data_IF_518630959274
#
_entry.id   IF_518630959274
#
_cell.length_a   1.000
_cell.length_b   1.000
_cell.length_c   1.000
_cell.angle_alpha   90.00
_cell.angle_beta   90.00
_cell.angle_gamma   90.00
#
_symmetry.space_group_name_H-M   'P 1'
#
loop_
_entity.id
_entity.type
_entity.pdbx_description
1 polymer ?
#
# COMPACT_ATOMS: atom_id res chain seq x y z
N UNK A 1 -28.01 8.32 22.31
CA UNK A 1 -26.90 7.91 23.09
C UNK A 1 -26.18 6.09 22.43
N UNK A 2 -27.03 5.39 21.43
CA UNK A 2 -26.48 4.70 20.57
C UNK A 2 -25.57 5.07 19.29
N UNK A 3 -25.88 6.57 18.57
CA UNK A 3 -25.45 6.72 17.54
C UNK A 3 -23.83 7.39 18.45
N UNK A 4 -24.16 7.54 19.23
CA UNK A 4 -22.51 8.18 19.74
C UNK A 4 -21.32 7.06 20.01
N UNK A 5 -22.00 6.05 19.95
CA UNK A 5 -21.43 4.27 20.40
C UNK A 5 -21.14 4.07 18.80
N UNK A 6 -22.36 4.30 17.90
CA UNK A 6 -21.85 3.99 16.42
C UNK A 6 -20.87 4.85 15.58
N UNK A 7 -20.81 6.31 15.98
CA UNK A 7 -19.79 7.32 15.67
C UNK A 7 -18.57 7.18 16.04
N UNK A 8 -18.37 6.71 17.01
CA UNK A 8 -16.90 6.07 18.35
C UNK A 8 -16.54 4.60 17.25
N UNK A 9 -17.41 3.79 16.90
CA UNK A 9 -16.79 2.81 16.30
C UNK A 9 -16.70 3.66 14.99
N UNK A 10 -17.44 3.85 14.09
CA UNK A 10 -16.37 4.32 13.08
C UNK A 10 -15.20 4.88 12.80
N UNK A 11 -14.84 5.64 13.74
CA UNK A 11 -13.69 6.26 13.56
C UNK A 11 -12.78 5.84 14.54
N UNK A 12 -12.91 4.61 14.58
CA UNK A 12 -11.67 3.62 15.16
C UNK A 12 -12.20 2.10 13.99
N UNK A 13 -12.87 2.30 13.17
CA UNK A 13 -12.84 1.73 12.10
C UNK A 13 -11.67 1.97 11.31
N UNK A 14 -11.05 2.76 10.84
CA UNK A 14 -9.32 2.83 10.29
C UNK A 14 -8.59 2.35 10.79
N UNK A 15 -8.38 2.28 12.18
CA UNK A 15 -7.62 1.38 13.39
C UNK A 15 -7.28 0.02 12.98
N UNK A 16 -8.86 -0.06 12.67
CA UNK A 16 -9.27 -2.29 12.72
C UNK A 16 -8.60 -2.54 11.07
N UNK A 17 -8.97 -1.43 10.36
CA UNK A 17 -8.64 -1.56 9.28
C UNK A 17 -6.86 -2.17 8.79
N UNK A 18 -6.41 -1.09 9.63
CA UNK A 18 -4.69 -1.04 9.93
C UNK A 18 -4.22 -2.20 10.12
N UNK A 19 -4.83 -2.50 11.65
CA UNK A 19 -4.22 -4.03 12.01
C UNK A 19 -4.54 -4.71 11.47
N UNK A 20 -5.63 -5.02 10.55
CA UNK A 20 -6.14 -6.61 9.71
C UNK A 20 -5.27 -6.39 8.67
N UNK A 21 -5.03 -5.12 8.06
CA UNK A 21 -3.50 -5.22 6.87
C UNK A 21 -2.32 -5.84 7.34
N UNK A 22 -1.88 -4.84 8.19
CA UNK A 22 -0.98 -5.49 9.13
C UNK A 22 -0.50 -6.99 9.21
N UNK A 23 -1.55 -7.47 9.79
CA UNK A 23 -1.78 -9.28 10.31
C UNK A 23 -2.32 -9.90 8.83
N UNK A 24 -2.73 -9.65 8.01
CA UNK A 24 -2.64 -10.03 6.54
C UNK A 24 -1.06 -9.92 6.02
N UNK A 25 -0.66 -8.77 5.85
CA UNK A 25 1.20 -8.72 5.64
C UNK A 25 1.79 -9.47 6.47
N UNK A 26 1.67 -9.53 7.76
CA UNK A 26 2.22 -10.37 8.17
C UNK A 26 2.15 -12.44 7.93
N UNK A 27 1.03 -12.42 7.68
CA UNK A 27 1.07 -13.84 7.17
C UNK A 27 1.60 -14.37 5.68
N UNK A 28 1.58 -13.02 4.57
CA UNK A 28 2.56 -13.26 3.45
C UNK A 28 4.04 -12.99 4.24
N UNK A 29 4.67 -12.67 5.30
CA UNK A 29 5.95 -12.67 5.67
C UNK A 29 6.47 -14.45 6.30
N UNK A 30 5.06 -14.59 6.80
CA UNK A 30 5.24 -16.06 6.98
C UNK A 30 5.41 -17.11 5.83
N UNK A 31 4.39 -17.00 4.99
CA UNK A 31 5.03 -17.73 3.73
C UNK A 31 6.76 -17.46 3.14
N UNK A 32 6.61 -15.69 3.27
CA UNK A 32 8.25 -15.91 2.99
C UNK A 32 9.54 -16.20 3.48
N UNK A 33 9.03 -16.78 5.03
CA UNK A 33 10.20 -17.64 5.89
C UNK A 33 11.08 -16.76 6.63
N UNK A 34 10.48 -15.42 6.78
CA UNK A 34 11.07 -13.90 7.53
C UNK A 34 10.77 -14.19 8.92
N UNK A 35 10.63 -14.98 9.52
CA UNK A 35 9.88 -14.41 11.37
C UNK A 35 10.34 -13.21 11.83
N UNK A 36 11.47 -12.70 12.02
CA UNK A 36 12.15 -11.45 12.49
C UNK A 36 11.03 -10.35 12.22
N UNK A 37 10.42 -10.37 10.47
CA UNK A 37 9.40 -9.61 9.74
C UNK A 37 8.14 -9.51 10.70
N UNK A 38 7.92 -10.97 10.49
CA UNK A 38 6.19 -11.05 11.32
C UNK A 38 6.42 -10.82 12.49
N UNK A 39 7.05 -10.59 13.41
CA UNK A 39 6.86 -10.15 14.95
C UNK A 39 7.02 -8.72 15.32
N UNK A 40 7.65 -8.42 13.92
CA UNK A 40 7.92 -6.83 13.82
C UNK A 40 6.30 -6.68 13.49
N UNK A 41 6.00 -7.09 12.28
CA UNK A 41 4.90 -6.45 11.91
C UNK A 41 3.35 -6.87 12.55
N UNK A 42 3.86 -7.67 13.39
CA UNK A 42 2.45 -8.12 14.65
C UNK A 42 2.33 -7.37 15.52
N UNK A 43 3.74 -6.67 16.19
CA UNK A 43 4.39 -5.41 17.14
C UNK A 43 3.03 -4.27 16.34
N UNK A 44 3.57 -4.23 15.47
CA UNK A 44 3.33 -2.56 14.81
C UNK A 44 1.82 -2.98 14.77
N UNK A 45 1.29 -3.82 14.17
CA UNK A 45 -0.09 -4.11 14.14
C UNK A 45 -1.02 -4.17 15.23
N UNK A 46 -0.46 -4.34 16.77
CA UNK A 46 -1.14 -4.54 18.13
C UNK A 46 -0.87 -2.93 18.42
N UNK A 47 0.31 -2.37 18.30
CA UNK A 47 0.30 -0.46 19.07
C UNK A 47 -0.49 0.00 18.07
N UNK A 48 -0.70 -0.27 16.83
CA UNK A 48 -1.61 0.54 16.19
C UNK A 48 -3.11 0.57 16.56
N UNK A 49 -3.56 -0.68 17.37
CA UNK A 49 -5.02 -1.07 17.12
C UNK A 49 -4.82 -0.41 18.97
N UNK A 50 -3.89 -0.56 20.05
CA UNK A 50 -4.09 -0.13 20.72
C UNK A 50 -3.81 1.81 21.05
N UNK A 51 -3.33 2.39 19.89
CA UNK A 51 -3.01 3.50 19.49
C UNK A 51 -4.83 4.08 18.86
N UNK A 52 -5.43 3.29 18.47
CA UNK A 52 -6.31 3.46 17.79
C UNK A 52 -8.08 3.95 18.77
N UNK A 53 -7.43 2.47 19.73
CA UNK A 53 -8.54 2.19 21.30
C UNK A 53 -8.52 3.67 22.03
N UNK A 54 -7.12 4.14 22.17
CA UNK A 54 -6.69 4.94 23.40
C UNK A 54 -7.33 6.51 22.35
N UNK A 55 -6.53 6.87 21.88
CA UNK A 55 -6.18 8.21 20.80
C UNK A 55 -6.49 8.17 19.33
N UNK A 56 -8.61 8.12 18.88
CA UNK A 56 -8.66 7.26 17.82
C UNK A 56 -8.58 9.00 17.12
N UNK A 57 -8.63 9.92 17.36
CA UNK A 57 -8.56 11.63 16.57
C UNK A 57 -7.18 12.54 15.89
N UNK A 58 -5.82 11.55 16.77
CA UNK A 58 -4.70 11.81 16.00
C UNK A 58 -4.57 11.05 15.00
N UNK A 59 -4.98 9.39 15.50
CA UNK A 59 -4.29 8.26 14.67
C UNK A 59 -5.35 8.59 12.72
N UNK A 60 -6.57 8.86 12.93
CA UNK A 60 -7.06 9.02 11.41
C UNK A 60 -6.09 10.18 11.12
N UNK A 61 -5.95 11.14 11.64
CA UNK A 61 -5.15 12.38 10.68
C UNK A 61 -3.90 11.57 10.15
N UNK A 62 -2.97 11.07 11.15
CA UNK A 62 -1.85 9.96 10.56
C UNK A 62 -2.14 8.84 9.46
N UNK A 63 -3.77 7.96 9.54
CA UNK A 63 -3.81 6.97 8.55
C UNK A 63 -4.05 7.65 7.29
N UNK A 64 -4.83 8.81 7.42
CA UNK A 64 -5.31 9.34 5.91
C UNK A 64 -3.43 9.81 5.27
N UNK A 65 -2.77 10.32 6.03
CA UNK A 65 -1.60 10.96 5.51
C UNK A 65 -0.90 9.71 5.03
N UNK A 66 -0.73 8.71 5.66
CA UNK A 66 0.05 7.65 5.36
C UNK A 66 -0.59 6.76 4.28
N UNK A 67 -2.18 6.40 4.21
CA UNK A 67 -2.47 6.33 2.72
C UNK A 67 -2.47 7.15 1.68
N UNK A 68 -2.93 8.17 1.69
CA UNK A 68 -2.12 9.67 0.70
C UNK A 68 -0.88 8.96 -0.06
N UNK A 69 0.18 8.83 1.06
CA UNK A 69 1.72 8.87 0.92
C UNK A 69 1.34 7.38 -0.03
N UNK A 70 0.91 6.75 0.29
CA UNK A 70 1.10 4.84 -0.06
C UNK A 70 0.10 4.88 -1.75
N UNK A 71 -0.65 6.02 -1.80
CA UNK A 71 -1.28 5.34 -2.73
C UNK A 71 -0.56 6.21 -4.05
N UNK A 72 -0.41 7.12 -3.50
CA UNK A 72 1.18 8.42 -4.17
C UNK A 72 2.05 7.86 -4.69
N UNK A 73 2.80 7.00 -3.98
CA UNK A 73 3.91 5.88 -4.20
C UNK A 73 3.34 4.57 -5.06
N UNK A 74 2.37 4.13 -4.87
CA UNK A 74 1.49 3.10 -6.16
C UNK A 74 1.73 3.92 -6.78
N UNK A 75 0.58 4.81 -7.51
CA UNK A 75 0.54 5.81 -8.41
C UNK A 75 1.89 5.82 -9.09
N UNK A 76 2.88 6.46 -8.68
CA UNK A 76 4.09 6.77 -9.41
C UNK A 76 4.85 5.25 -9.83
N UNK A 77 4.90 4.19 -9.01
CA UNK A 77 4.86 2.56 -9.50
C UNK A 77 4.41 2.21 -10.58
N UNK A 78 3.52 2.28 -10.89
CA UNK A 78 2.70 2.11 -12.10
C UNK A 78 2.30 3.12 -12.66
N UNK A 79 2.87 4.14 -12.42
CA UNK A 79 3.49 5.45 -14.28
C UNK A 79 4.71 4.59 -14.26
N UNK A 80 5.81 4.11 -13.83
CA UNK A 80 7.24 4.29 -14.25
C UNK A 80 7.09 2.79 -15.06
N UNK A 81 5.81 1.60 -14.25
CA UNK A 81 5.82 0.13 -15.03
C UNK A 81 5.51 0.81 -16.63
N UNK A 82 4.46 1.30 -16.52
CA UNK A 82 3.77 2.24 -17.71
C UNK A 82 5.21 2.80 -18.91
N UNK A 83 5.72 3.50 -18.31
CA UNK A 83 6.69 4.07 -19.32
C UNK A 83 8.00 2.87 -19.20
N UNK A 84 8.58 1.80 -18.63
CA UNK A 84 9.39 0.63 -18.70
C UNK A 84 8.58 0.16 -20.11
N UNK A 85 7.36 0.06 -19.55
CA UNK A 85 6.26 -1.02 -20.84
C UNK A 85 6.36 -0.35 -21.93
N UNK A 86 6.66 0.68 -22.38
CA UNK A 86 6.28 1.86 -23.42
C UNK A 86 7.48 1.71 -24.01
N UNK A 87 8.76 1.85 -22.90
CA UNK A 87 10.12 2.36 -23.84
C UNK A 87 10.40 0.49 -24.52
N UNK A 88 10.27 -0.21 -23.77
CA UNK A 88 10.45 -1.98 -24.08
C UNK A 88 9.70 -2.13 -25.42
N UNK A 89 8.80 -1.77 -25.46
CA UNK A 89 7.66 -1.72 -26.73
C UNK A 89 8.28 -0.98 -27.85
N UNK A 90 7.99 -0.07 -27.74
CA UNK A 90 8.92 0.98 -28.30
C UNK A 90 9.94 1.00 -29.36
N UNK A 91 11.27 0.58 -28.31
CA UNK A 91 12.61 0.42 -29.08
C UNK A 91 12.36 -1.17 -30.04
N UNK A 92 12.07 -1.92 -29.81
CA UNK A 92 11.78 -3.23 -30.68
C UNK A 92 10.81 -2.70 -31.88
N UNK A 93 9.92 -1.90 -31.57
CA UNK A 93 9.04 -1.87 -32.57
C UNK A 93 9.93 -0.40 -33.84
N UNK A 94 10.68 0.37 -33.09
CA UNK A 94 11.66 1.46 -33.92
C UNK A 94 12.82 0.68 -35.21
N UNK A 95 13.31 -0.67 -33.92
CA UNK A 95 14.10 -1.23 -34.47
C UNK A 95 13.75 -2.26 -36.24
N UNK A 96 12.62 -2.73 -35.57
CA UNK A 96 11.54 -3.59 -36.92
C UNK A 96 11.59 -2.48 -38.10
N UNK A 97 10.81 -1.49 -37.91
CA UNK A 97 10.59 -0.52 -38.96
C UNK A 97 11.75 0.05 -39.42
N UNK A 98 12.79 0.86 -38.52
CA UNK A 98 13.84 1.56 -39.42
C UNK A 98 14.48 0.58 -40.35
N UNK A 99 14.68 -0.74 -39.69
CA UNK A 99 15.31 -1.62 -41.47
C UNK A 99 14.60 -1.19 -42.77
N UNK A 100 13.31 -0.98 -43.06
CA UNK A 100 12.56 -0.76 -44.27
C UNK A 100 13.21 0.43 -44.94
N UNK A 101 13.13 1.95 -44.23
CA UNK A 101 13.71 2.61 -45.32
C UNK A 101 15.10 2.42 -45.70
N UNK A 102 16.11 1.42 -45.17
CA UNK A 102 17.52 1.54 -45.70
C UNK A 102 17.53 0.45 -47.48
N UNK A 103 16.39 -0.16 -47.53
CA UNK A 103 15.88 -0.87 -48.90
C UNK A 103 15.31 -0.09 -50.06
N UNK A 104 14.54 0.90 -50.15
CA UNK A 104 13.92 1.72 -51.20
C UNK A 104 14.48 2.92 -51.78
#
# INVERSE_FOLDING_TARGET
MAFRLFVENFTRSSAYRMAFGLTGLSFLFYYLGLPWLLFICLGLGLLCLLAGIFFPAAFDEIYRTSQSILLGSLSFFISLLILIGYVFFWKPILFLFGKREEQN
#
